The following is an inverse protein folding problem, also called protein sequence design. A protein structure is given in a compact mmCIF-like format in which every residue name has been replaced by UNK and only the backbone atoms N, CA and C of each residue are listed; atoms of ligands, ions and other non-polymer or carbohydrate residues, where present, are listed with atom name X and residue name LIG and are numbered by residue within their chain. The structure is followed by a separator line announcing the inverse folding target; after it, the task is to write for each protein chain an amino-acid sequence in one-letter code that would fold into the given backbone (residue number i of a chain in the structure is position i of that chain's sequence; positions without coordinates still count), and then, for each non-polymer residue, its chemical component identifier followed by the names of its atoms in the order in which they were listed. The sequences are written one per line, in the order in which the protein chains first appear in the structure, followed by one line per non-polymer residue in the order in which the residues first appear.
data_IF_017675766232
#
_entry.id   IF_017675766232
#
_cell.length_a   1.000
_cell.length_b   1.000
_cell.length_c   1.000
_cell.angle_alpha   90.00
_cell.angle_beta   90.00
_cell.angle_gamma   90.00
#
_symmetry.space_group_name_H-M   'P 1'
#
loop_
_entity.id
_entity.type
_entity.pdbx_description
1 polymer ?
#
# COMPACT_ATOMS: atom_id res chain seq x y z
N UNK A 1 -3.34 -6.26 12.26
CA UNK A 1 -3.80 -7.20 11.17
C UNK A 1 -5.69 -6.93 11.15
N UNK A 2 -6.28 -6.53 12.21
CA UNK A 2 -7.51 -5.90 12.34
C UNK A 2 -7.79 -4.43 11.00
N UNK A 3 -6.83 -3.42 11.62
CA UNK A 3 -6.64 -2.19 10.93
C UNK A 3 -6.99 -2.77 9.09
N UNK A 4 -6.37 -3.69 8.55
CA UNK A 4 -5.33 -3.81 7.19
C UNK A 4 -7.05 -4.55 7.16
N UNK A 5 -7.87 -5.32 7.17
CA UNK A 5 -9.04 -5.78 6.82
C UNK A 5 -10.08 -5.00 6.66
N UNK A 6 -10.45 -4.08 8.06
CA UNK A 6 -11.36 -3.10 7.92
C UNK A 6 -10.96 -2.24 7.51
N UNK A 7 -10.11 -1.81 6.84
CA UNK A 7 -9.74 -0.82 5.73
C UNK A 7 -9.35 -1.15 4.13
N UNK A 8 -9.72 -2.68 4.05
CA UNK A 8 -10.03 -3.19 2.30
C UNK A 8 -10.10 -2.49 1.30
N UNK A 9 -11.62 -1.34 1.64
CA UNK A 9 -11.67 -0.84 0.23
C UNK A 9 -11.09 0.31 -0.18
N UNK A 10 -10.50 1.18 1.36
CA UNK A 10 -9.94 2.35 0.98
C UNK A 10 -8.44 2.06 0.82
N UNK A 11 -7.67 0.94 1.28
CA UNK A 11 -6.46 0.41 0.93
C UNK A 11 -6.60 0.49 -0.68
N UNK A 12 -7.57 -0.30 -1.51
CA UNK A 12 -7.80 -0.42 -2.75
C UNK A 12 -7.64 0.88 -3.79
N UNK A 13 -8.68 1.76 -3.03
CA UNK A 13 -8.95 2.93 -3.69
C UNK A 13 -7.59 3.65 -3.44
N UNK A 14 -6.79 3.73 -2.75
CA UNK A 14 -5.70 4.39 -2.65
C UNK A 14 -4.70 4.05 -3.55
N UNK A 15 -4.09 2.82 -3.49
CA UNK A 15 -3.69 1.92 -4.26
C UNK A 15 -4.10 2.18 -6.20
N UNK A 16 -5.45 2.13 -6.28
CA UNK A 16 -5.74 2.52 -7.62
C UNK A 16 -5.31 3.93 -8.18
N UNK A 17 -5.95 4.81 -7.36
CA UNK A 17 -5.63 6.07 -7.51
C UNK A 17 -3.99 6.61 -7.58
N UNK A 18 -2.93 6.13 -6.59
CA UNK A 18 -1.78 5.82 -6.77
C UNK A 18 -1.41 5.81 -8.43
N UNK A 19 -1.55 4.39 -8.57
CA UNK A 19 -1.67 3.92 -9.77
C UNK A 19 -1.62 4.04 -11.10
N UNK A 20 -3.57 5.41 -10.97
CA UNK A 20 -3.92 6.11 -12.02
C UNK A 20 -2.55 7.16 -12.36
N UNK A 21 -2.06 7.77 -11.14
CA UNK A 21 -1.14 8.80 -11.44
C UNK A 21 0.33 8.28 -12.16
N UNK A 22 0.80 6.93 -11.71
CA UNK A 22 2.08 6.73 -11.97
C UNK A 22 1.86 6.17 -13.48
N UNK A 23 0.87 5.38 -13.89
CA UNK A 23 0.52 4.52 -14.68
C UNK A 23 -0.97 4.94 -15.14
N UNK A 24 -0.75 5.93 -16.24
CA UNK A 24 -1.91 7.04 -16.95
C UNK A 24 -2.21 6.63 -17.92
N UNK A 25 -1.85 5.64 -18.79
CA UNK A 25 -1.95 4.72 -20.16
C UNK A 25 -2.21 2.88 -19.58
N UNK A 26 -2.67 3.04 -18.35
CA UNK A 26 -2.21 1.50 -17.89
C UNK A 26 -4.00 0.97 -17.88
N UNK A 27 -4.37 -0.22 -18.57
CA UNK A 27 -5.72 -1.04 -18.50
C UNK A 27 -5.64 -1.38 -17.32
N UNK A 28 -6.95 -1.42 -16.55
CA UNK A 28 -7.26 -2.71 -15.32
C UNK A 28 -6.49 -2.20 -13.99
N UNK A 29 -6.15 -1.10 -13.81
CA UNK A 29 -5.51 -0.33 -12.54
C UNK A 29 -6.08 -1.48 -11.27
N UNK A 30 -7.10 -1.08 -11.28
CA UNK A 30 -8.51 -1.95 -9.86
C UNK A 30 -7.54 -3.21 -10.18
N UNK A 31 -7.61 -4.03 -10.87
CA UNK A 31 -7.18 -5.38 -10.58
C UNK A 31 -5.20 -5.03 -10.33
N UNK A 32 -4.97 -4.58 -10.73
CA UNK A 32 -3.36 -4.11 -9.70
C UNK A 32 -3.65 -3.97 -8.41
N UNK A 33 -4.42 -3.00 -8.43
CA UNK A 33 -4.52 -2.63 -6.70
C UNK A 33 -5.28 -3.16 -6.21
N UNK A 34 -6.01 -4.57 -6.16
CA UNK A 34 -6.80 -6.19 -5.50
C UNK A 34 -5.23 -6.23 -5.18
N UNK A 35 -4.78 -7.24 -6.48
CA UNK A 35 -3.07 -7.81 -6.09
C UNK A 35 -2.35 -6.86 -5.24
N UNK A 36 -1.72 -5.91 -5.18
CA UNK A 36 -0.93 -5.47 -4.19
C UNK A 36 -1.67 -5.60 -2.93
N UNK A 37 -3.01 -5.48 -2.67
CA UNK A 37 -3.78 -5.70 -1.52
C UNK A 37 -3.62 -7.12 -0.86
N UNK A 38 -3.89 -7.86 -1.88
CA UNK A 38 -3.72 -9.49 -1.50
C UNK A 38 -2.10 -9.82 -0.98
N UNK A 39 -1.07 -9.50 -2.14
CA UNK A 39 -0.20 -9.09 -1.74
C UNK A 39 0.20 -8.55 -0.24
N UNK A 40 -0.21 -7.42 0.21
CA UNK A 40 -0.12 -7.01 1.57
C UNK A 40 -0.79 -8.10 2.25
N UNK A 41 -1.49 -8.92 1.89
CA UNK A 41 -2.71 -9.50 3.32
C UNK A 41 -1.32 -10.69 3.15
N UNK A 42 -0.72 -11.49 2.09
CA UNK A 42 0.14 -12.61 2.02
C UNK A 42 1.54 -12.34 2.69
N UNK A 43 1.87 -10.84 2.60
CA UNK A 43 3.49 -10.66 3.14
C UNK A 43 3.42 -10.09 4.69
N UNK A 44 1.84 -9.93 5.19
CA UNK A 44 1.93 -9.50 6.78
C UNK A 44 1.91 -11.18 7.37
N UNK A 45 1.27 -11.95 6.81
CA UNK A 45 0.96 -13.48 7.41
C UNK A 45 2.56 -14.00 7.65
N UNK A 46 3.22 -13.97 7.02
CA UNK A 46 4.65 -14.29 7.45
C UNK A 46 5.65 -13.39 8.00
N UNK A 47 5.08 -12.00 8.47
CA UNK A 47 5.75 -11.24 8.97
C UNK A 47 6.63 -10.48 8.27
N UNK A 48 6.83 -10.51 6.52
CA UNK A 48 8.28 -9.99 6.55
C UNK A 48 7.37 -8.29 5.68
N UNK A 49 6.39 -8.57 5.94
CA UNK A 49 6.08 -7.05 5.80
C UNK A 49 6.17 -5.97 7.09
N UNK A 50 6.01 -4.77 6.50
CA UNK A 50 5.89 -3.51 7.15
C UNK A 50 5.06 -3.04 6.73
N UNK A 51 3.72 -3.09 7.34
CA UNK A 51 2.78 -1.90 6.91
C UNK A 51 2.69 -0.50 8.01
N UNK A 52 2.56 0.58 7.47
CA UNK A 52 2.29 1.93 8.07
C UNK A 52 1.63 2.12 7.87
N UNK A 53 0.02 2.78 8.48
CA UNK A 53 -0.92 3.53 8.14
C UNK A 53 -1.15 4.60 8.98
N UNK A 54 -1.59 5.78 7.93
CA UNK A 54 -1.69 7.26 8.46
C UNK A 54 -3.16 7.20 8.46
N UNK A 55 -3.32 7.77 9.81
CA UNK A 55 -5.22 7.78 10.46
C UNK A 55 -5.38 9.41 10.44
N UNK A 56 -6.68 9.90 9.98
CA UNK A 56 -7.41 11.14 10.09
C UNK A 56 -8.54 10.71 11.58
N UNK A 57 -8.40 10.42 12.51
CA UNK A 57 -9.20 10.14 13.43
C UNK A 57 -9.75 8.69 12.78
N UNK A 58 -10.64 7.68 12.41
CA UNK A 58 -10.36 6.51 12.39
C UNK A 58 -10.52 5.98 11.32
N UNK A 59 -10.09 6.88 10.02
CA UNK A 59 -10.27 6.62 8.46
C UNK A 59 -8.41 6.97 7.89
N UNK A 60 -8.30 5.56 7.81
CA UNK A 60 -7.28 5.64 6.83
C UNK A 60 -7.00 6.91 5.74
N UNK A 61 -5.78 7.56 5.61
CA UNK A 61 -5.71 8.74 4.72
C UNK A 61 -4.56 8.43 4.19
N UNK A 62 -3.79 7.75 4.18
CA UNK A 62 -2.62 6.61 3.77
C UNK A 62 -1.75 5.88 4.26
N UNK A 63 -0.57 5.55 3.73
CA UNK A 63 -0.30 4.27 4.15
C UNK A 63 1.14 4.05 3.55
N UNK A 64 2.09 3.07 4.33
CA UNK A 64 3.07 2.89 3.42
C UNK A 64 3.56 0.93 3.40
N UNK A 65 3.54 0.93 2.06
CA UNK A 65 3.76 -0.64 2.22
C UNK A 65 5.14 -0.92 1.73
N UNK A 66 6.04 -1.59 2.68
CA UNK A 66 7.38 -2.87 2.28
C UNK A 66 7.20 -3.89 2.69
N UNK A 67 8.54 -4.77 2.06
CA UNK A 67 8.53 -6.06 2.43
C UNK A 67 10.19 -5.87 2.60
N UNK A 68 10.63 -7.05 3.01
CA UNK A 68 11.93 -7.72 3.28
C UNK A 68 12.24 -8.81 2.49
N UNK A 69 13.37 -8.10 1.45
CA UNK A 69 13.63 -9.67 0.29
C UNK A 69 15.27 -9.03 0.20
N UNK A 70 15.84 -10.38 0.31
CA UNK A 70 17.42 -11.06 -0.22
C UNK A 70 17.70 -10.93 -1.36
N UNK A 71 18.76 -9.72 -1.66
CA UNK A 71 19.69 -9.18 -2.73
C UNK A 71 21.19 -9.58 -2.64
N UNK A 72 21.69 -10.47 -3.37
CA UNK A 72 23.38 -10.56 -3.55
C UNK A 72 23.47 -10.77 -2.32
N UNK A 73 22.91 -11.86 -1.32
CA UNK A 73 22.95 -12.31 -0.25
C UNK A 73 22.72 -11.05 1.23
N UNK A 74 22.08 -10.06 0.65
CA UNK A 74 21.91 -8.52 1.88
C UNK A 74 20.34 -8.73 2.25
N UNK A 75 20.14 -8.40 3.41
CA UNK A 75 18.81 -8.31 3.59
C UNK A 75 18.36 -6.59 3.11
N UNK A 76 17.39 -6.78 2.57
CA UNK A 76 17.15 -4.72 2.46
C UNK A 76 15.45 -4.90 2.67
N UNK A 77 15.27 -3.48 2.55
CA UNK A 77 13.55 -3.21 2.61
C UNK A 77 13.78 -2.58 1.07
N UNK A 78 11.91 -3.13 0.67
CA UNK A 78 11.62 -2.64 -0.45
C UNK A 78 10.67 -2.14 -0.56
N UNK A 79 10.52 -0.87 -0.68
CA UNK A 79 9.26 -0.02 -0.53
C UNK A 79 8.23 -0.46 -1.94
N UNK A 80 7.40 -0.67 -1.78
CA UNK A 80 6.14 -1.15 -2.72
C UNK A 80 5.41 0.67 -3.04
N UNK A 81 4.91 0.37 -2.12
CA UNK A 81 3.96 2.05 -2.15
C UNK A 81 3.86 2.85 -1.25
N UNK A 82 4.22 3.67 -1.18
CA UNK A 82 3.84 4.95 -0.13
C UNK A 82 2.97 6.10 -0.71
N UNK A 83 1.49 5.91 -0.17
CA UNK A 83 0.17 6.43 -0.85
C UNK A 83 0.29 7.31 0.29
N UNK A 84 -0.37 8.76 -0.29
CA UNK A 84 -1.34 9.72 0.35
C UNK A 84 -2.37 9.60 -0.46
N UNK A 85 -3.48 10.26 0.88
CA UNK A 85 -4.89 10.74 0.08
C UNK A 85 -4.50 12.09 -0.66
N UNK A 86 -5.23 12.11 -1.76
CA UNK A 86 -4.76 13.43 -2.90
C UNK A 86 -5.20 14.89 -2.10
N UNK A 87 -6.27 14.70 -0.97
CA UNK A 87 -7.17 15.75 -0.77
C UNK A 87 -6.48 16.21 0.61
N UNK A 88 -4.90 15.54 1.39
CA UNK A 88 -5.02 15.89 2.66
C UNK A 88 -3.07 15.68 2.32
N UNK A 89 -2.63 15.91 0.94
CA UNK A 89 -1.11 16.34 0.24
C UNK A 89 -0.95 17.63 0.78
N UNK A 90 1.08 17.63 0.50
CA UNK A 90 1.40 19.15 1.05
C UNK A 90 0.60 19.66 2.43
N UNK A 91 0.72 18.55 3.30
CA UNK A 91 1.05 18.71 4.64
C UNK A 91 2.01 18.70 5.69
N UNK A 92 2.90 18.35 5.24
CA UNK A 92 4.21 18.34 5.84
C UNK A 92 4.50 16.62 6.10
#
# INVERSE_FOLDING_TARGET
MEDLIENKNFLIDLLEDNLKINFPNMSNLTKYAINGYDDMLRFKKDNSAILIGAFDKERIIGFLWAYTREILGESRIHIGHIVVNSEVRSRG
#
